data_IF_739338219673
#
_entry.id   IF_739338219673
#
_cell.length_a   1.000
_cell.length_b   1.000
_cell.length_c   1.000
_cell.angle_alpha   90.00
_cell.angle_beta   90.00
_cell.angle_gamma   90.00
#
_symmetry.space_group_name_H-M   'P 1'
#
loop_
_entity.id
_entity.type
_entity.pdbx_description
1 polymer ?
#
# COMPACT_ATOMS: atom_id res chain seq x y z
N UNK A 1 -30.74 25.17 -76.35
CA UNK A 1 -32.09 24.60 -74.90
C UNK A 1 -31.53 23.28 -74.18
N UNK A 2 -30.67 24.24 -73.12
CA UNK A 2 -30.19 23.09 -71.97
C UNK A 2 -29.90 24.48 -71.03
N UNK A 3 -30.17 24.72 -70.07
CA UNK A 3 -30.15 25.24 -68.73
C UNK A 3 -31.25 24.53 -67.33
N UNK A 4 -30.53 23.57 -67.02
CA UNK A 4 -30.85 22.88 -65.80
C UNK A 4 -30.10 22.85 -64.43
N UNK A 5 -30.50 23.27 -63.60
CA UNK A 5 -30.20 22.92 -62.36
C UNK A 5 -29.11 23.13 -61.69
N UNK A 6 -28.16 24.03 -61.05
CA UNK A 6 -27.39 23.89 -59.85
C UNK A 6 -28.20 24.77 -58.46
N UNK A 7 -29.25 23.65 -57.66
CA UNK A 7 -29.35 23.82 -56.42
C UNK A 7 -29.84 23.14 -55.50
N UNK A 8 -29.07 22.01 -55.58
CA UNK A 8 -28.81 20.64 -54.91
C UNK A 8 -28.01 20.24 -53.97
N UNK A 9 -26.94 20.90 -54.23
CA UNK A 9 -25.63 20.45 -53.33
C UNK A 9 -25.18 20.64 -51.78
N UNK A 10 -26.38 21.75 -51.16
CA UNK A 10 -25.27 22.15 -49.99
C UNK A 10 -26.52 21.38 -48.65
N UNK A 11 -27.43 21.32 -49.11
CA UNK A 11 -28.53 19.93 -48.53
C UNK A 11 -28.21 18.85 -48.09
N UNK A 12 -28.03 18.30 -48.86
CA UNK A 12 -27.14 16.77 -48.59
C UNK A 12 -26.22 16.75 -47.52
N UNK A 13 -25.36 17.66 -47.39
CA UNK A 13 -24.16 17.11 -46.28
C UNK A 13 -24.45 17.38 -44.79
N UNK A 14 -25.47 18.48 -44.45
CA UNK A 14 -26.02 18.75 -43.43
C UNK A 14 -26.93 17.62 -42.79
N UNK A 15 -28.05 17.08 -43.78
CA UNK A 15 -28.78 15.89 -43.78
C UNK A 15 -27.43 14.60 -43.20
N UNK A 16 -26.54 14.34 -43.75
CA UNK A 16 -26.38 13.15 -43.72
C UNK A 16 -25.18 13.47 -42.41
N UNK A 17 -24.59 14.46 -42.22
CA UNK A 17 -23.80 14.53 -40.76
C UNK A 17 -24.63 14.39 -39.82
N UNK A 18 -26.19 14.64 -39.27
CA UNK A 18 -27.21 14.90 -38.42
C UNK A 18 -27.59 13.11 -38.33
N UNK A 19 -27.56 12.57 -39.45
CA UNK A 19 -27.76 11.08 -39.60
C UNK A 19 -26.86 10.20 -38.98
N UNK A 20 -25.85 10.76 -39.02
CA UNK A 20 -24.63 9.94 -38.51
C UNK A 20 -24.23 10.41 -37.04
N UNK A 21 -24.63 11.49 -36.58
CA UNK A 21 -24.31 12.00 -35.26
C UNK A 21 -25.40 10.98 -34.16
N UNK A 22 -26.68 11.28 -34.91
CA UNK A 22 -28.16 10.41 -34.30
C UNK A 22 -27.98 9.11 -34.16
N UNK A 23 -26.99 8.05 -35.17
CA UNK A 23 -26.82 6.88 -35.38
C UNK A 23 -25.58 6.30 -34.51
N UNK A 24 -24.34 7.13 -33.81
CA UNK A 24 -23.53 7.02 -32.92
C UNK A 24 -24.42 7.42 -31.45
N UNK A 25 -25.44 7.92 -31.23
CA UNK A 25 -25.71 8.05 -30.11
C UNK A 25 -26.63 6.83 -29.67
N UNK A 26 -27.41 6.40 -30.74
CA UNK A 26 -27.64 5.22 -30.70
C UNK A 26 -27.10 3.67 -30.28
N UNK A 27 -26.43 3.88 -31.43
CA UNK A 27 -25.42 2.82 -30.36
C UNK A 27 -24.97 2.47 -29.16
N UNK A 28 -24.08 3.98 -29.40
CA UNK A 28 -23.75 4.25 -27.80
C UNK A 28 -24.27 3.76 -26.60
N UNK A 29 -26.16 4.35 -26.15
CA UNK A 29 -26.76 4.07 -25.61
C UNK A 29 -26.51 2.52 -25.33
N UNK A 30 -27.36 1.90 -26.59
CA UNK A 30 -27.59 0.47 -26.74
C UNK A 30 -26.63 0.14 -26.15
N UNK A 31 -24.99 -0.18 -26.91
CA UNK A 31 -23.99 -0.89 -25.97
C UNK A 31 -24.32 -0.49 -24.20
N UNK A 32 -24.17 0.74 -24.14
CA UNK A 32 -24.03 1.22 -22.51
C UNK A 32 -25.58 0.42 -21.98
N UNK A 33 -26.66 0.67 -22.46
CA UNK A 33 -27.66 -0.30 -21.38
C UNK A 33 -27.03 -1.58 -21.68
N UNK A 34 -26.76 -2.43 -22.55
CA UNK A 34 -26.79 -3.43 -22.49
C UNK A 34 -25.22 -3.73 -21.68
N UNK A 35 -24.37 -2.77 -21.16
CA UNK A 35 -23.38 -3.04 -20.31
C UNK A 35 -24.01 -3.18 -19.16
N UNK A 36 -24.61 -2.05 -18.75
CA UNK A 36 -24.85 -1.99 -17.44
C UNK A 36 -25.75 -3.35 -17.19
N UNK A 37 -27.24 -3.86 -18.42
CA UNK A 37 -27.98 -4.77 -18.05
C UNK A 37 -27.25 -6.63 -18.18
N UNK A 38 -26.57 -6.50 -18.70
CA UNK A 38 -25.37 -8.08 -18.73
C UNK A 38 -24.66 -8.02 -17.29
N UNK A 39 -23.87 -7.11 -16.59
CA UNK A 39 -23.14 -6.98 -15.50
C UNK A 39 -24.08 -6.95 -14.34
N UNK A 40 -25.21 -6.25 -14.42
CA UNK A 40 -26.23 -5.91 -13.16
C UNK A 40 -27.01 -6.97 -12.74
N UNK A 41 -27.36 -7.89 -13.95
CA UNK A 41 -27.86 -9.24 -13.50
C UNK A 41 -27.55 -10.07 -12.55
N UNK A 42 -28.54 -10.19 -11.70
CA UNK A 42 -28.36 -11.09 -10.82
C UNK A 42 -26.87 -10.58 -9.77
N UNK A 43 -26.44 -9.62 -9.78
CA UNK A 43 -25.38 -8.90 -8.62
C UNK A 43 -25.36 -9.54 -7.28
N UNK A 44 -26.64 -9.80 -6.70
CA UNK A 44 -26.97 -10.44 -5.53
C UNK A 44 -26.31 -12.26 -5.08
N UNK A 45 -26.73 -12.41 -6.37
CA UNK A 45 -26.24 -13.84 -6.63
C UNK A 45 -24.48 -14.03 -7.25
N UNK A 46 -23.72 -15.19 -6.51
CA UNK A 46 -24.54 -16.01 -5.41
C UNK A 46 -24.20 -15.06 -3.93
N UNK A 47 -24.86 -15.73 -2.88
CA UNK A 47 -25.15 -15.36 -1.59
C UNK A 47 -24.23 -15.60 -0.70
N UNK A 48 -22.35 -15.84 -1.29
CA UNK A 48 -21.76 -16.06 -0.17
C UNK A 48 -20.30 -15.11 -0.91
N UNK A 49 -19.67 -15.05 -0.29
CA UNK A 49 -18.17 -14.32 -0.27
C UNK A 49 -17.04 -15.15 -1.26
N UNK A 50 -17.09 -14.73 -2.31
CA UNK A 50 -16.15 -15.29 -3.20
C UNK A 50 -14.64 -14.58 -3.31
N UNK A 51 -13.82 -16.04 -4.29
CA UNK A 51 -12.33 -15.78 -3.94
C UNK A 51 -11.70 -14.31 -3.23
N UNK A 52 -11.53 -13.04 -4.06
CA UNK A 52 -10.67 -12.01 -2.80
C UNK A 52 -11.36 -11.13 -2.32
N UNK A 53 -12.88 -11.44 -2.73
CA UNK A 53 -13.80 -10.45 -1.65
C UNK A 53 -13.76 -10.89 -0.20
N UNK A 54 -12.51 -11.86 0.33
CA UNK A 54 -12.59 -12.15 1.90
C UNK A 54 -11.25 -11.21 2.06
N UNK A 55 -10.46 -10.33 0.89
CA UNK A 55 -9.58 -9.71 1.00
C UNK A 55 -10.15 -8.16 1.42
N UNK A 56 -10.59 -8.06 0.19
CA UNK A 56 -11.15 -6.42 0.01
C UNK A 56 -12.56 -6.11 0.80
N UNK A 57 -13.04 -7.37 1.08
CA UNK A 57 -14.49 -6.99 1.32
C UNK A 57 -13.74 -6.53 3.09
N UNK A 58 -12.62 -7.34 3.77
CA UNK A 58 -12.40 -7.21 4.89
C UNK A 58 -12.01 -6.00 5.28
N UNK A 59 -10.80 -5.23 4.16
CA UNK A 59 -10.10 -4.25 4.09
C UNK A 59 -11.47 -3.19 4.14
N UNK A 60 -12.28 -3.61 3.25
CA UNK A 60 -13.80 -1.81 3.70
C UNK A 60 -14.24 -1.82 5.13
N UNK A 61 -14.59 -3.05 5.27
CA UNK A 61 -14.50 -3.43 7.24
C UNK A 61 -13.84 -2.57 7.89
N UNK A 62 -12.39 -2.65 7.94
CA UNK A 62 -11.19 -2.05 8.35
C UNK A 62 -11.64 -0.75 8.64
N UNK A 63 -11.87 -0.22 6.65
CA UNK A 63 -12.06 1.56 6.81
C UNK A 63 -12.89 1.71 7.81
N UNK A 64 -14.30 1.05 7.84
CA UNK A 64 -15.50 1.56 8.20
C UNK A 64 -15.20 1.38 10.08
N UNK A 65 -14.34 0.54 10.43
CA UNK A 65 -13.81 0.40 12.19
C UNK A 65 -12.96 1.32 12.29
N UNK A 66 -12.58 1.51 11.18
CA UNK A 66 -11.17 2.87 11.64
C UNK A 66 -10.04 2.15 12.05
N UNK A 67 -9.78 0.86 11.78
CA UNK A 67 -8.65 -0.42 12.62
C UNK A 67 -7.95 -0.21 11.21
N UNK A 68 -6.04 0.03 11.82
CA UNK A 68 -5.34 -0.01 10.97
C UNK A 68 -4.74 -1.24 10.57
N UNK A 69 -4.13 -1.56 9.36
CA UNK A 69 -3.86 -2.71 8.54
C UNK A 69 -2.95 -2.32 7.60
N UNK A 70 -2.11 -3.42 7.28
CA UNK A 70 -1.28 -3.21 6.31
C UNK A 70 -1.66 -3.61 5.23
N UNK A 71 -1.03 -3.10 3.71
CA UNK A 71 -1.56 -4.42 2.63
C UNK A 71 -0.78 -3.74 1.46
N UNK A 72 -0.93 -4.38 0.51
CA UNK A 72 0.49 -4.27 -0.82
C UNK A 72 0.13 -3.20 -1.51
N UNK A 73 -1.00 -2.84 -1.55
CA UNK A 73 -2.16 -2.23 -2.96
C UNK A 73 -2.48 -0.46 -2.11
N UNK A 74 -2.24 0.18 -2.99
CA UNK A 74 -2.55 1.52 -2.45
C UNK A 74 -4.17 1.74 -2.18
N UNK A 75 -3.86 2.73 -1.53
CA UNK A 75 -5.56 2.66 -0.68
C UNK A 75 -6.57 3.30 -1.46
N UNK A 76 -6.70 3.60 -2.29
CA UNK A 76 -7.96 4.54 -3.40
C UNK A 76 -9.11 3.33 -3.24
N UNK A 77 -8.79 2.45 -4.16
CA UNK A 77 -10.26 1.41 -4.26
C UNK A 77 -10.37 0.82 -3.26
N UNK A 78 -9.69 0.53 -2.01
CA UNK A 78 -10.39 0.29 -0.77
C UNK A 78 -11.17 1.01 0.05
N UNK A 79 -10.86 1.93 -0.07
CA UNK A 79 -11.72 3.33 0.51
C UNK A 79 -13.05 3.43 -0.35
N UNK A 80 -12.76 3.40 -1.41
CA UNK A 80 -13.85 3.08 -2.63
C UNK A 80 -15.29 2.02 -2.12
N UNK A 81 -14.54 0.76 -1.93
CA UNK A 81 -15.36 -0.29 -1.48
C UNK A 81 -16.23 0.22 0.18
N UNK A 82 -14.83 0.48 0.98
CA UNK A 82 -15.52 1.33 2.29
C UNK A 82 -16.62 1.96 2.15
N UNK A 83 -16.56 3.25 1.22
CA UNK A 83 -17.33 4.36 0.76
C UNK A 83 -18.61 4.15 0.91
N UNK A 84 -18.47 2.81 -0.79
CA UNK A 84 -20.12 2.26 -0.87
C UNK A 84 -21.02 1.48 -0.26
N UNK A 85 -19.94 1.07 0.60
CA UNK A 85 -20.66 0.26 1.97
C UNK A 85 -21.04 1.08 2.75
N UNK A 86 -20.57 2.38 3.12
CA UNK A 86 -21.18 2.88 4.36
C UNK A 86 -22.37 3.56 4.02
N UNK A 87 -22.59 3.94 2.35
CA UNK A 87 -23.38 4.79 1.89
C UNK A 87 -24.92 4.07 1.18
N UNK A 88 -24.61 2.34 1.95
CA UNK A 88 -25.29 1.80 1.33
C UNK A 88 -26.10 0.64 2.82
N UNK A 89 -25.45 1.18 3.61
CA UNK A 89 -25.60 0.55 5.16
C UNK A 89 -24.93 -0.44 5.57
N UNK A 90 -23.76 -1.10 5.06
CA UNK A 90 -22.77 -1.96 5.85
C UNK A 90 -22.21 -1.20 6.77
N UNK A 91 -21.98 -2.11 7.91
CA UNK A 91 -22.05 -1.66 9.10
C UNK A 91 -20.20 -1.77 9.53
N UNK A 92 -19.53 -2.97 8.82
CA UNK A 92 -18.04 -3.58 9.28
C UNK A 92 -18.33 -4.18 10.29
N UNK A 93 -18.90 -5.05 10.45
CA UNK A 93 -19.20 -6.22 11.91
C UNK A 93 -18.99 -7.52 10.98
N UNK A 94 -19.07 -7.74 9.46
CA UNK A 94 -19.21 -9.03 8.58
C UNK A 94 -17.16 -9.23 9.09
N UNK A 95 -16.85 -10.26 8.98
CA UNK A 95 -15.46 -10.70 9.05
C UNK A 95 -14.78 -10.89 7.99
N UNK A 96 -15.58 -11.38 6.26
CA UNK A 96 -14.73 -11.66 5.84
C UNK A 96 -14.04 -12.90 5.54
N UNK A 97 -13.74 -14.23 6.21
CA UNK A 97 -13.03 -15.21 6.88
C UNK A 97 -12.46 -15.92 5.58
N UNK A 98 -13.28 -16.73 4.53
CA UNK A 98 -12.86 -17.28 3.83
C UNK A 98 -14.13 -17.92 2.86
N UNK A 99 -13.63 -18.16 1.49
CA UNK A 99 -14.59 -18.06 0.42
C UNK A 99 -15.65 -19.47 0.66
N UNK A 100 -17.29 -19.25 0.28
CA UNK A 100 -17.94 -19.62 0.77
C UNK A 100 -18.74 -19.29 1.75
N UNK A 101 -18.29 -18.80 2.65
CA UNK A 101 -18.91 -17.96 4.03
C UNK A 101 -20.61 -17.20 3.82
N UNK A 102 -21.50 -17.40 3.94
CA UNK A 102 -22.57 -17.35 3.58
C UNK A 102 -22.84 -15.42 4.28
N UNK A 103 -23.50 -14.59 3.33
CA UNK A 103 -23.62 -12.71 3.86
C UNK A 103 -24.41 -13.33 5.20
N UNK A 104 -25.18 -13.88 5.38
CA UNK A 104 -26.31 -13.79 6.87
C UNK A 104 -27.18 -12.33 6.65
N UNK A 105 -27.30 -12.25 5.89
CA UNK A 105 -28.08 -10.79 6.00
C UNK A 105 -27.24 -9.65 6.22
N UNK A 106 -26.38 -9.62 5.97
CA UNK A 106 -25.42 -8.38 5.72
C UNK A 106 -25.83 -7.77 4.64
N UNK A 107 -25.72 -6.20 4.54
CA UNK A 107 -25.66 -5.10 3.69
C UNK A 107 -24.19 -5.18 2.70
N UNK A 108 -24.27 -6.51 1.93
CA UNK A 108 -22.72 -6.41 1.29
C UNK A 108 -23.21 -5.79 -0.38
N UNK A 109 -24.56 -6.23 -0.55
CA UNK A 109 -24.78 -5.71 -2.32
C UNK A 109 -24.54 -4.41 -2.90
N UNK A 110 -24.37 -3.67 -2.11
CA UNK A 110 -24.21 -2.21 -2.53
C UNK A 110 -22.74 -2.21 -2.87
N UNK A 111 -21.65 -3.02 -2.22
CA UNK A 111 -20.02 -3.02 -2.56
C UNK A 111 -20.25 -3.67 -3.68
N UNK A 112 -21.04 -4.74 -4.00
CA UNK A 112 -21.29 -5.57 -5.36
C UNK A 112 -21.46 -4.64 -6.67
N UNK A 113 -22.88 -3.87 -6.65
CA UNK A 113 -23.28 -2.80 -7.30
C UNK A 113 -22.03 -1.96 -7.44
N UNK A 114 -21.44 -1.05 -6.43
CA UNK A 114 -20.12 -0.26 -6.91
C UNK A 114 -19.37 -0.61 -7.63
N UNK A 115 -18.89 -1.84 -7.37
CA UNK A 115 -17.51 -2.53 -8.24
C UNK A 115 -18.22 -2.64 -9.66
N UNK A 116 -19.99 -3.33 -9.84
CA UNK A 116 -20.36 -3.99 -10.87
C UNK A 116 -20.62 -2.46 -11.93
N UNK A 117 -20.90 -1.22 -11.20
CA UNK A 117 -21.22 -0.03 -11.79
C UNK A 117 -19.79 0.34 -12.73
N UNK A 118 -18.60 0.16 -11.39
CA UNK A 118 -18.00 0.92 -12.30
C UNK A 118 -17.37 0.07 -13.79
N UNK A 119 -17.41 -1.57 -13.25
CA UNK A 119 -17.16 -2.44 -14.54
C UNK A 119 -17.99 -2.38 -15.56
N UNK A 120 -19.22 -1.75 -15.45
CA UNK A 120 -20.37 -1.51 -16.68
C UNK A 120 -19.96 -0.23 -17.75
N UNK A 121 -18.97 0.89 -16.75
CA UNK A 121 -18.23 1.73 -17.37
C UNK A 121 -17.26 1.87 -18.48
N UNK A 122 -16.61 0.03 -18.35
CA UNK A 122 -15.42 -0.05 -19.06
C UNK A 122 -15.73 -0.23 -21.02
N UNK A 123 -17.45 -0.19 -21.49
CA UNK A 123 -17.99 -1.08 -22.51
C UNK A 123 -17.68 0.60 -23.20
N UNK A 124 -18.66 1.46 -22.69
CA UNK A 124 -18.99 3.28 -22.98
C UNK A 124 -17.32 3.86 -23.18
N UNK A 125 -16.41 3.59 -22.22
CA UNK A 125 -14.73 3.83 -22.41
C UNK A 125 -14.24 3.55 -23.46
N UNK A 126 -14.53 2.10 -24.05
CA UNK A 126 -14.14 1.14 -25.27
C UNK A 126 -14.31 2.10 -26.17
N UNK A 127 -15.77 2.06 -26.07
CA UNK A 127 -16.14 2.71 -27.39
C UNK A 127 -15.63 3.86 -27.98
N UNK A 128 -15.81 4.71 -27.05
CA UNK A 128 -15.43 6.33 -26.91
C UNK A 128 -13.87 6.46 -27.03
N UNK A 129 -12.98 5.37 -26.62
CA UNK A 129 -12.11 5.53 -27.30
C UNK A 129 -11.61 4.78 -28.33
N UNK A 130 -12.22 3.54 -29.31
CA UNK A 130 -11.72 3.65 -30.05
C UNK A 130 -12.34 4.40 -31.43
N UNK A 131 -13.82 4.78 -30.98
CA UNK A 131 -14.37 6.61 -32.13
C UNK A 131 -13.10 7.41 -32.25
N UNK A 132 -12.48 7.85 -31.08
CA UNK A 132 -11.46 8.87 -31.19
C UNK A 132 -10.58 8.81 -31.98
N UNK A 133 -9.82 7.20 -31.83
CA UNK A 133 -8.75 6.95 -32.61
C UNK A 133 -9.31 6.92 -34.31
N UNK A 134 -10.20 6.19 -34.18
CA UNK A 134 -10.68 5.29 -35.37
C UNK A 134 -11.82 6.73 -36.16
N UNK A 135 -12.58 7.43 -36.04
CA UNK A 135 -13.53 8.17 -36.12
C UNK A 135 -14.91 6.60 -36.74
N UNK A 136 -14.49 5.67 -36.96
CA UNK A 136 -15.17 4.75 -37.51
C UNK A 136 -16.43 4.06 -36.64
N UNK A 137 -17.71 4.04 -36.80
CA UNK A 137 -18.55 3.06 -35.81
C UNK A 137 -18.39 2.20 -35.94
N UNK A 138 -18.20 0.94 -36.68
CA UNK A 138 -18.35 0.02 -36.80
C UNK A 138 -17.10 -0.53 -36.01
N UNK A 139 -15.60 0.08 -36.12
CA UNK A 139 -14.36 -0.37 -35.31
C UNK A 139 -14.89 -0.40 -34.13
N UNK A 140 -15.34 1.49 -33.45
CA UNK A 140 -15.78 1.41 -32.40
C UNK A 140 -16.70 0.13 -31.95
N UNK A 141 -17.76 0.11 -32.30
CA UNK A 141 -19.34 -0.76 -32.12
C UNK A 141 -18.36 -2.47 -31.80
N UNK A 142 -17.71 -2.24 -32.45
CA UNK A 142 -16.83 -4.20 -32.61
C UNK A 142 -15.93 -4.10 -31.44
N UNK A 143 -15.08 -3.07 -31.36
CA UNK A 143 -14.30 -3.26 -29.86
C UNK A 143 -15.21 -3.34 -28.84
N UNK A 144 -16.04 -2.25 -28.29
CA UNK A 144 -16.88 -2.59 -27.44
C UNK A 144 -17.67 -3.71 -27.37
N UNK A 145 -18.32 -4.49 -28.71
CA UNK A 145 -18.91 -5.70 -28.54
C UNK A 145 -18.10 -6.89 -28.17
N UNK A 146 -16.98 -7.01 -28.15
CA UNK A 146 -15.65 -7.76 -27.93
C UNK A 146 -15.54 -7.72 -26.66
N UNK A 147 -15.40 -6.45 -26.04
CA UNK A 147 -15.29 -6.67 -24.36
C UNK A 147 -17.12 -6.79 -23.54
N UNK A 148 -17.96 -6.52 -24.54
CA UNK A 148 -19.24 -6.46 -23.36
C UNK A 148 -19.37 -8.33 -23.69
N UNK A 149 -19.25 -8.77 -24.69
CA UNK A 149 -19.46 -10.46 -24.99
C UNK A 149 -17.93 -11.16 -24.32
N UNK A 150 -17.15 -10.67 -23.17
CA UNK A 150 -15.92 -11.20 -22.18
C UNK A 150 -16.48 -11.44 -21.16
N UNK A 151 -16.61 -13.02 -21.22
CA UNK A 151 -17.00 -13.50 -19.40
C UNK A 151 -15.84 -13.57 -18.69
N UNK A 152 -14.79 -13.24 -19.28
CA UNK A 152 -13.80 -12.93 -17.77
C UNK A 152 -13.69 -11.41 -17.70
N UNK A 153 -14.14 -10.89 -18.50
CA UNK A 153 -14.83 -9.20 -17.85
C UNK A 153 -15.69 -9.14 -16.78
N UNK A 154 -16.52 -9.65 -17.78
CA UNK A 154 -18.07 -10.17 -16.94
C UNK A 154 -17.90 -10.30 -15.16
N UNK A 155 -17.14 -11.82 -15.25
CA UNK A 155 -17.16 -12.66 -14.02
C UNK A 155 -16.86 -11.21 -12.62
N UNK A 156 -14.90 -10.68 -13.90
CA UNK A 156 -14.30 -10.08 -12.52
C UNK A 156 -15.20 -8.56 -12.44
N UNK A 157 -16.21 -7.93 -12.80
CA UNK A 157 -16.65 -6.81 -12.59
C UNK A 157 -18.07 -7.03 -11.31
N UNK A 158 -18.33 -8.07 -11.59
CA UNK A 158 -19.46 -8.32 -10.60
C UNK A 158 -19.09 -8.31 -8.83
N UNK A 159 -18.11 -8.59 -8.39
CA UNK A 159 -17.60 -9.08 -7.39
C UNK A 159 -16.97 -7.71 -6.25
N UNK A 160 -16.72 -7.95 -4.90
CA UNK A 160 -16.02 -6.95 -4.47
C UNK A 160 -14.39 -7.15 -4.29
N UNK A 161 -13.93 -6.49 -6.02
CA UNK A 161 -12.75 -6.69 -6.34
C UNK A 161 -11.96 -5.00 -6.41
N UNK A 162 -10.98 -4.97 -6.13
CA UNK A 162 -10.25 -3.70 -6.87
C UNK A 162 -10.28 -3.86 -8.47
N UNK A 163 -9.88 -4.88 -9.04
CA UNK A 163 -9.86 -5.03 -10.56
C UNK A 163 -10.72 -4.02 -11.66
N UNK A 164 -12.65 -4.04 -10.81
CA UNK A 164 -13.63 -3.27 -11.39
C UNK A 164 -12.79 -1.79 -11.62
N UNK A 165 -12.56 -1.00 -10.12
CA UNK A 165 -12.04 -0.04 -10.16
C UNK A 165 -10.79 0.36 -10.86
N UNK A 166 -9.73 -0.29 -10.84
CA UNK A 166 -8.19 -0.55 -11.55
C UNK A 166 -8.57 0.02 -13.16
N UNK A 167 -9.56 -1.26 -13.77
CA UNK A 167 -10.12 -1.05 -15.11
C UNK A 167 -10.44 0.31 -15.62
N UNK A 168 -12.01 0.26 -14.37
CA UNK A 168 -12.42 1.75 -14.92
C UNK A 168 -11.30 3.13 -15.13
N UNK A 169 -10.30 3.04 -14.10
CA UNK A 169 -9.70 4.28 -14.29
C UNK A 169 -8.27 4.30 -15.13
N UNK A 170 -7.86 2.87 -15.64
CA UNK A 170 -7.18 2.54 -16.67
C UNK A 170 -7.73 2.86 -17.85
N UNK A 171 -9.17 2.48 -18.08
CA UNK A 171 -10.00 3.00 -19.64
C UNK A 171 -10.11 4.96 -19.28
N UNK A 172 -10.57 5.17 -18.30
CA UNK A 172 -10.73 6.84 -17.90
C UNK A 172 -9.42 7.24 -18.87
N UNK A 173 -8.52 7.08 -18.32
CA UNK A 173 -7.06 7.66 -18.71
C UNK A 173 -6.91 7.42 -19.67
N UNK A 174 -7.30 6.43 -20.24
CA UNK A 174 -7.00 6.04 -21.72
C UNK A 174 -8.00 7.46 -22.47
N UNK A 175 -9.39 7.05 -22.29
CA UNK A 175 -10.26 8.09 -23.01
C UNK A 175 -9.66 9.54 -22.98
N UNK A 176 -9.51 9.76 -21.92
CA UNK A 176 -8.78 10.79 -21.25
C UNK A 176 -7.75 11.00 -22.80
N UNK A 177 -6.56 10.52 -22.48
CA UNK A 177 -5.27 10.84 -23.08
C UNK A 177 -5.44 10.86 -24.93
N UNK A 178 -7.00 9.92 -25.13
CA UNK A 178 -7.11 9.88 -26.81
C UNK A 178 -7.87 11.61 -27.17
N UNK A 179 -9.15 11.72 -26.01
CA UNK A 179 -9.32 13.18 -26.16
C UNK A 179 -8.76 14.37 -26.42
N UNK A 180 -7.29 14.36 -25.37
CA UNK A 180 -6.20 15.05 -25.44
C UNK A 180 -5.65 15.46 -26.69
N UNK A 181 -5.42 14.35 -27.22
CA UNK A 181 -4.75 14.29 -28.82
C UNK A 181 -5.62 14.73 -29.71
N UNK A 182 -6.83 14.51 -29.71
CA UNK A 182 -8.37 15.30 -30.60
C UNK A 182 -8.09 16.29 -30.93
N UNK A 183 -8.30 17.21 -29.57
CA UNK A 183 -7.83 18.57 -28.84
C UNK A 183 -6.91 19.67 -29.89
N UNK A 184 -6.32 19.20 -31.07
CA UNK A 184 -5.10 20.07 -31.51
C UNK A 184 -5.28 21.01 -31.92
N UNK A 185 -6.71 21.39 -32.72
CA UNK A 185 -7.57 22.90 -33.14
C UNK A 185 -6.94 24.02 -31.78
N UNK A 186 -7.31 23.43 -30.61
CA UNK A 186 -7.31 24.91 -29.83
C UNK A 186 -6.16 24.21 -28.44
N UNK A 187 -5.03 23.99 -28.72
CA UNK A 187 -3.74 24.31 -27.77
C UNK A 187 -3.94 24.95 -26.85
N UNK A 188 -3.91 24.58 -25.83
CA UNK A 188 -4.12 26.04 -24.29
C UNK A 188 -5.41 26.10 -24.11
N UNK A 189 -6.60 25.76 -24.98
CA UNK A 189 -7.86 25.92 -24.89
C UNK A 189 -8.36 25.34 -23.83
N UNK A 190 -9.60 25.34 -22.96
CA UNK A 190 -10.12 25.06 -21.70
C UNK A 190 -10.49 23.40 -21.81
N UNK A 191 -10.91 23.08 -23.03
CA UNK A 191 -10.85 21.40 -23.04
C UNK A 191 -9.57 21.21 -23.04
N UNK A 192 -8.30 21.26 -24.00
CA UNK A 192 -7.51 21.00 -23.66
C UNK A 192 -6.81 20.46 -22.24
N UNK A 193 -6.84 21.65 -21.47
CA UNK A 193 -6.43 21.78 -20.06
C UNK A 193 -7.35 20.72 -19.58
N UNK A 194 -8.44 20.86 -19.68
CA UNK A 194 -9.70 19.92 -18.79
C UNK A 194 -9.25 18.70 -19.34
N UNK A 195 -9.00 17.89 -20.73
CA UNK A 195 -8.50 16.73 -20.77
C UNK A 195 -7.09 16.44 -20.12
N UNK A 196 -6.48 17.58 -20.09
CA UNK A 196 -5.16 17.38 -19.50
C UNK A 196 -4.95 17.05 -18.33
N UNK A 197 -5.78 17.70 -17.70
CA UNK A 197 -6.08 17.52 -16.28
C UNK A 197 -6.40 16.29 -15.70
N UNK A 198 -7.88 16.06 -16.35
CA UNK A 198 -8.73 14.64 -16.24
C UNK A 198 -7.33 13.13 -16.51
N UNK A 199 -6.20 13.24 -18.07
CA UNK A 199 -5.92 12.24 -18.01
C UNK A 199 -4.82 12.01 -16.40
N UNK A 200 -4.17 13.24 -15.96
CA UNK A 200 -3.55 12.85 -14.96
C UNK A 200 -4.18 12.88 -13.81
N UNK A 201 -5.11 13.06 -13.51
CA UNK A 201 -6.13 12.25 -12.43
C UNK A 201 -6.46 10.71 -12.47
N UNK A 202 -6.88 10.74 -13.38
CA UNK A 202 -7.52 9.23 -13.54
C UNK A 202 -6.28 8.44 -13.79
N UNK A 203 -5.55 9.14 -14.30
CA UNK A 203 -3.93 8.15 -14.10
C UNK A 203 -3.26 7.63 -12.76
N UNK A 204 -3.39 9.19 -11.93
CA UNK A 204 -3.32 9.38 -10.61
C UNK A 204 -4.34 8.03 -9.53
N UNK A 205 -5.02 8.18 -9.51
CA UNK A 205 -6.26 7.48 -9.62
C UNK A 205 -6.09 5.66 -10.14
N UNK A 206 -5.26 5.79 -11.02
CA UNK A 206 -5.19 3.83 -11.20
C UNK A 206 -4.29 3.63 -10.48
N UNK A 207 -3.29 4.29 -10.00
CA UNK A 207 -1.65 4.12 -9.40
C UNK A 207 -2.17 3.35 -8.34
N UNK A 208 -3.39 4.56 -7.66
CA UNK A 208 -4.06 4.65 -5.78
C UNK A 208 -4.71 3.56 -5.63
N UNK A 209 -5.12 2.76 -6.98
CA UNK A 209 -6.00 1.40 -6.61
C UNK A 209 -5.09 0.34 -6.77
N UNK A 210 -4.11 -0.08 -8.00
CA UNK A 210 -2.57 -0.87 -7.89
C UNK A 210 -1.68 -0.43 -8.28
N UNK A 211 -0.51 -0.90 -7.68
CA UNK A 211 1.05 -0.11 -8.59
C UNK A 211 1.01 -1.02 -9.99
N UNK A 212 0.12 -1.90 -10.66
CA UNK A 212 -0.26 -1.76 -11.95
C UNK A 212 -0.39 -0.46 -12.80
N UNK A 213 -1.11 0.17 -11.68
CA UNK A 213 -1.17 1.46 -12.69
C UNK A 213 0.00 2.27 -13.24
N UNK A 214 1.34 1.75 -12.48
CA UNK A 214 2.36 2.24 -13.08
C UNK A 214 2.36 1.92 -14.61
N UNK A 215 2.26 0.92 -15.12
CA UNK A 215 2.14 0.82 -16.48
C UNK A 215 1.26 1.63 -17.18
N UNK A 216 0.46 1.96 -16.96
CA UNK A 216 -0.48 3.23 -17.30
C UNK A 216 0.06 4.38 -17.71
N UNK A 217 0.64 4.95 -16.59
CA UNK A 217 1.92 6.19 -16.47
C UNK A 217 2.80 5.89 -17.48
N UNK A 218 3.60 4.58 -17.27
CA UNK A 218 4.51 4.72 -18.84
C UNK A 218 3.74 4.46 -20.31
N UNK A 219 3.04 3.72 -20.18
CA UNK A 219 2.25 4.17 -21.60
C UNK A 219 1.83 5.27 -22.05
N UNK A 220 1.22 5.94 -21.15
CA UNK A 220 0.70 7.66 -21.30
C UNK A 220 2.25 8.66 -21.25
N UNK A 221 3.19 8.30 -20.60
CA UNK A 221 4.36 8.58 -20.85
C UNK A 221 5.00 8.74 -22.16
N UNK A 222 4.70 7.62 -22.45
CA UNK A 222 5.71 7.18 -23.97
C UNK A 222 4.92 7.70 -25.14
N UNK A 223 3.57 8.06 -24.84
CA UNK A 223 2.89 9.14 -25.83
C UNK A 223 2.52 10.46 -25.65
N UNK A 224 3.11 10.84 -24.21
CA UNK A 224 3.57 12.10 -24.14
C UNK A 224 5.12 12.67 -25.31
N UNK A 225 6.16 11.52 -24.71
CA UNK A 225 7.13 12.46 -25.47
C UNK A 225 7.34 12.00 -26.67
N UNK A 226 6.64 10.59 -27.46
CA UNK A 226 6.14 10.68 -28.98
C UNK A 226 5.75 12.39 -29.68
N UNK A 227 4.44 12.93 -28.39
CA UNK A 227 3.70 14.19 -28.75
C UNK A 227 5.08 15.44 -28.66
N UNK A 228 5.75 15.33 -27.68
CA UNK A 228 6.76 16.33 -27.40
C UNK A 228 7.79 16.78 -29.09
N UNK A 229 8.26 15.07 -29.20
CA UNK A 229 8.83 14.67 -30.42
C UNK A 229 8.28 15.85 -31.30
N UNK A 230 7.10 15.31 -32.13
CA UNK A 230 6.50 15.77 -33.05
C UNK A 230 6.42 17.27 -32.76
N UNK A 231 5.79 18.14 -32.22
CA UNK A 231 5.85 19.26 -30.98
C UNK A 231 7.11 19.84 -31.53
N UNK A 232 8.10 19.39 -31.05
CA UNK A 232 9.52 20.04 -31.55
C UNK A 232 9.76 19.84 -33.27
N UNK A 233 9.73 18.83 -33.40
CA UNK A 233 9.66 18.37 -34.84
C UNK A 233 9.45 19.85 -35.98
N UNK A 234 8.02 20.55 -35.52
CA UNK A 234 7.50 21.85 -35.98
C UNK A 234 8.35 22.93 -35.91
N UNK A 235 9.65 23.12 -36.71
CA UNK A 235 10.33 24.42 -37.52
C UNK A 235 9.42 25.84 -37.55
N UNK A 236 8.16 25.55 -38.06
CA UNK A 236 6.86 26.70 -38.02
C UNK A 236 7.05 27.62 -36.42
N UNK A 237 7.41 26.85 -35.36
CA UNK A 237 7.10 27.23 -34.20
C UNK A 237 8.51 27.22 -33.46
N UNK A 238 8.43 28.54 -32.52
CA UNK A 238 9.75 28.93 -31.93
C UNK A 238 9.45 27.72 -30.89
N UNK A 239 11.08 27.47 -30.05
CA UNK A 239 11.34 26.66 -29.24
C UNK A 239 10.52 27.04 -27.86
N UNK A 240 10.42 28.04 -27.48
CA UNK A 240 9.24 28.45 -26.55
C UNK A 240 8.47 27.15 -26.46
N UNK A 241 7.44 27.45 -27.96
CA UNK A 241 6.20 26.95 -27.29
C UNK A 241 6.31 25.10 -27.41
N UNK A 242 7.40 24.77 -27.47
CA UNK A 242 7.33 23.28 -27.15
C UNK A 242 8.56 23.30 -25.94
N UNK A 243 8.06 24.53 -24.98
CA UNK A 243 8.70 24.50 -23.63
C UNK A 243 7.57 24.66 -22.97
N UNK A 244 6.71 25.31 -23.67
CA UNK A 244 5.40 25.70 -23.02
C UNK A 244 4.63 24.25 -22.85
N UNK A 245 4.29 23.39 -24.02
CA UNK A 245 3.85 21.84 -23.85
C UNK A 245 4.58 20.80 -22.93
N UNK A 246 6.01 21.44 -22.92
CA UNK A 246 6.36 20.39 -21.89
C UNK A 246 6.08 20.69 -20.42
N UNK A 247 6.07 21.93 -19.93
CA UNK A 247 5.86 22.40 -18.98
C UNK A 247 4.51 22.22 -18.11
N UNK A 248 3.53 22.21 -19.26
CA UNK A 248 1.84 22.05 -19.23
C UNK A 248 2.09 20.15 -18.89
N UNK A 249 2.67 19.64 -19.70
CA UNK A 249 2.61 18.23 -19.13
C UNK A 249 3.27 17.77 -18.27
N UNK A 250 4.31 18.15 -18.04
CA UNK A 250 5.05 17.60 -16.41
C UNK A 250 4.00 18.24 -15.42
N UNK A 251 3.50 19.77 -15.44
CA UNK A 251 2.74 19.80 -14.28
C UNK A 251 1.59 18.91 -14.56
N UNK A 252 0.94 18.32 -15.13
CA UNK A 252 -0.63 17.68 -15.00
C UNK A 252 -0.27 15.94 -15.00
N UNK A 253 0.61 15.62 -15.57
CA UNK A 253 1.43 14.34 -15.67
C UNK A 253 2.03 13.86 -14.98
N UNK A 254 2.74 14.60 -14.10
CA UNK A 254 3.71 14.15 -12.99
C UNK A 254 3.41 15.14 -11.61
N UNK A 255 3.23 16.20 -11.60
CA UNK A 255 3.44 16.96 -10.07
C UNK A 255 1.76 16.44 -9.40
N UNK A 256 0.78 16.60 -10.86
CA UNK A 256 -0.36 16.87 -10.57
C UNK A 256 -0.69 15.37 -9.09
N UNK A 257 -0.40 14.27 -10.21
CA UNK A 257 -0.48 12.96 -10.08
C UNK A 257 0.40 12.19 -8.65
N UNK A 258 1.24 13.00 -8.35
CA UNK A 258 1.97 12.55 -7.22
C UNK A 258 1.42 13.67 -5.85
N UNK A 259 0.43 14.88 -6.22
CA UNK A 259 -0.15 15.46 -5.23
C UNK A 259 -1.49 14.53 -4.90
N UNK A 260 -1.67 13.95 -6.01
CA UNK A 260 -3.28 12.88 -5.86
C UNK A 260 -2.62 11.67 -4.92
N UNK A 261 -1.67 11.16 -5.32
CA UNK A 261 -1.52 9.71 -4.67
C UNK A 261 -1.08 10.21 -3.13
N UNK A 262 -0.17 11.19 -2.61
CA UNK A 262 0.06 11.80 -1.13
C UNK A 262 -1.02 12.01 -0.87
N UNK A 263 -2.16 12.64 -1.42
CA UNK A 263 -3.62 13.45 -0.96
C UNK A 263 -4.47 11.84 -0.65
N UNK A 264 -4.41 11.18 -1.23
CA UNK A 264 -5.52 10.24 -0.91
C UNK A 264 -4.16 8.95 0.28
N UNK A 265 -3.44 8.72 0.28
CA UNK A 265 -2.44 8.02 1.35
C UNK A 265 -2.62 9.24 2.69
N UNK A 266 -3.05 10.67 2.67
CA UNK A 266 -3.17 11.23 3.97
C UNK A 266 -4.54 10.97 4.51
N UNK A 267 -5.51 11.02 3.47
CA UNK A 267 -6.81 10.12 3.70
C UNK A 267 -6.71 8.99 4.29
N UNK A 268 -6.01 8.11 3.88
CA UNK A 268 -6.57 6.89 4.17
C UNK A 268 -5.30 6.94 5.72
N UNK A 269 -5.11 7.33 5.56
CA UNK A 269 -4.01 7.28 7.45
C UNK A 269 -4.97 8.21 8.16
N UNK A 270 -5.69 9.17 7.90
CA UNK A 270 -6.28 9.54 8.58
C UNK A 270 -7.62 9.27 9.16
N UNK A 271 -8.16 8.41 7.90
CA UNK A 271 -9.57 7.91 8.35
C UNK A 271 -9.01 6.48 9.47
N UNK A 272 -7.61 5.73 9.10
CA UNK A 272 -7.57 4.70 9.72
C UNK A 272 -6.73 5.03 11.43
N UNK A 273 -7.07 5.37 12.06
CA UNK A 273 -6.74 6.27 13.53
C UNK A 273 -6.66 5.39 14.50
N UNK A 274 -7.26 3.82 14.73
CA UNK A 274 -7.41 2.93 15.82
C UNK A 274 -6.43 1.75 15.37
N UNK A 275 -5.87 0.96 16.67
CA UNK A 275 -4.85 -0.27 16.27
C UNK A 275 -5.41 -1.21 15.65
N UNK A 276 -4.61 -2.11 15.08
CA UNK A 276 -5.52 -3.07 14.11
C UNK A 276 -4.21 -3.66 13.59
N UNK A 277 -4.24 -5.24 13.10
CA UNK A 277 -3.34 -6.55 13.10
C UNK A 277 -2.06 -5.70 11.99
N UNK A 278 -1.96 -4.89 11.27
CA UNK A 278 -0.79 -4.19 10.42
C UNK A 278 -0.25 -3.24 11.58
N UNK A 279 -0.14 -2.92 12.40
CA UNK A 279 0.76 -1.83 12.96
C UNK A 279 1.89 -1.92 13.46
N UNK A 280 1.89 -3.68 13.48
CA UNK A 280 3.26 -4.34 14.34
C UNK A 280 4.72 -3.85 13.10
N UNK A 281 4.14 -3.53 11.95
CA UNK A 281 5.17 -3.32 11.07
C UNK A 281 5.73 -1.89 10.92
N UNK A 282 4.92 -1.45 11.79
CA UNK A 282 5.19 -0.05 11.79
C UNK A 282 6.31 0.44 12.34
N UNK A 283 6.72 1.83 12.44
CA UNK A 283 7.80 2.26 13.87
C UNK A 283 7.03 2.72 15.25
N UNK A 284 7.57 2.19 16.39
CA UNK A 284 7.11 2.66 17.33
C UNK A 284 6.48 4.45 17.88
N UNK A 285 6.80 5.52 16.78
CA UNK A 285 6.39 6.40 16.74
C UNK A 285 4.91 6.55 16.14
N UNK A 286 4.54 5.93 14.86
CA UNK A 286 3.73 5.50 14.79
C UNK A 286 2.34 5.01 15.13
N UNK A 287 2.72 3.73 15.43
CA UNK A 287 2.20 3.08 16.55
C UNK A 287 1.20 3.89 17.80
N UNK A 288 2.02 4.98 18.56
CA UNK A 288 1.53 5.78 19.59
C UNK A 288 0.77 6.33 19.30
N UNK A 289 0.57 6.93 17.55
CA UNK A 289 -0.83 7.74 17.16
C UNK A 289 -2.02 7.05 17.17
N UNK A 290 -1.56 5.61 16.92
CA UNK A 290 -3.14 4.79 16.86
C UNK A 290 -3.93 4.76 18.30
N UNK A 291 -4.96 4.77 18.36
CA UNK A 291 -6.03 4.39 19.79
C UNK A 291 -5.94 3.08 19.67
N UNK A 292 -6.13 2.65 20.88
CA UNK A 292 -6.31 1.56 21.26
C UNK A 292 -4.90 0.64 21.41
N UNK A 293 -3.95 1.09 20.81
CA UNK A 293 -2.19 0.30 21.12
C UNK A 293 -1.67 0.89 22.25
N UNK A 294 -1.48 -0.40 22.49
CA UNK A 294 -0.76 -0.06 24.06
C UNK A 294 0.71 1.02 24.56
N UNK A 295 1.16 1.57 22.82
CA UNK A 295 2.13 3.01 23.80
C UNK A 295 0.85 4.04 23.22
N UNK A 296 -0.23 4.06 23.34
CA UNK A 296 -0.99 5.59 22.82
C UNK A 296 -1.57 5.86 24.08
N UNK A 297 -0.38 7.38 24.41
CA UNK A 297 -1.18 7.74 26.09
C UNK A 297 -0.04 7.14 26.71
N UNK A 298 0.74 6.15 26.49
CA UNK A 298 1.35 5.42 27.83
C UNK A 298 2.52 6.71 28.31
N UNK A 299 2.10 6.28 29.51
CA UNK A 299 3.21 7.19 30.80
C UNK A 299 4.20 5.88 30.40
N UNK A 300 5.64 6.10 29.86
CA UNK A 300 6.61 5.42 30.28
C UNK A 300 7.70 5.90 30.72
N UNK A 301 8.72 5.42 31.53
CA UNK A 301 9.85 6.12 32.12
C UNK A 301 10.50 6.55 31.06
N UNK A 302 10.76 7.98 30.91
CA UNK A 302 11.83 7.97 29.98
C UNK A 302 13.24 8.02 29.89
N UNK A 303 13.63 7.71 30.76
CA UNK A 303 15.10 7.45 31.06
C UNK A 303 15.16 5.79 31.63
N UNK A 304 15.98 5.05 31.12
CA UNK A 304 16.10 3.59 31.18
C UNK A 304 17.54 3.81 32.53
N UNK A 305 17.11 2.79 33.48
CA UNK A 305 18.11 2.41 34.62
C UNK A 305 18.41 0.95 34.30
N UNK A 306 19.46 0.75 35.42
CA UNK A 306 19.92 -0.26 35.78
C UNK A 306 18.95 -1.38 36.35
N UNK A 307 18.57 -2.26 36.29
CA UNK A 307 16.83 -2.82 37.11
C UNK A 307 15.94 -2.52 36.44
N UNK A 308 15.77 -1.74 34.73
CA UNK A 308 14.52 -1.41 34.49
C UNK A 308 14.65 -3.05 33.52
N UNK A 309 13.30 -3.24 33.61
CA UNK A 309 12.71 -3.94 32.17
C UNK A 309 12.29 -3.79 31.34
N UNK A 310 12.72 -4.22 30.28
CA UNK A 310 12.93 -3.36 28.87
C UNK A 310 12.23 -4.36 27.64
N UNK A 311 11.88 -3.46 26.69
CA UNK A 311 11.41 -4.15 25.49
C UNK A 311 12.42 -3.68 24.22
N UNK A 312 13.04 -4.70 23.47
CA UNK A 312 14.05 -3.92 22.20
C UNK A 312 13.38 -4.54 21.31
N UNK A 313 13.19 -2.71 20.08
CA UNK A 313 12.96 -2.88 18.92
C UNK A 313 13.88 -2.67 17.79
N UNK A 314 13.62 -3.70 16.51
CA UNK A 314 14.72 -3.19 15.92
C UNK A 314 14.27 -1.91 14.85
N UNK A 315 14.78 -1.02 14.99
CA UNK A 315 14.48 0.11 13.83
C UNK A 315 14.18 -0.17 12.67
N UNK A 316 14.89 -0.96 11.73
CA UNK A 316 14.66 -1.21 10.90
C UNK A 316 12.52 -1.46 10.34
N UNK A 317 12.63 -1.08 9.00
CA UNK A 317 11.12 -1.36 8.63
C UNK A 317 10.63 -2.78 8.62
N UNK A 318 9.75 -3.08 8.99
CA UNK A 318 9.73 -4.47 9.59
C UNK A 318 10.15 -5.09 10.99
N UNK A 319 10.67 -4.83 11.69
CA UNK A 319 11.74 -4.90 12.84
C UNK A 319 10.92 -6.04 13.57
N UNK A 320 11.31 -6.71 14.29
CA UNK A 320 10.85 -7.26 15.27
C UNK A 320 11.44 -6.81 16.86
N UNK A 321 10.80 -7.35 17.68
CA UNK A 321 11.42 -6.89 19.19
C UNK A 321 12.01 -8.30 19.71
N UNK A 322 13.22 -8.13 19.86
CA UNK A 322 13.83 -8.88 20.78
C UNK A 322 13.05 -10.41 21.57
N UNK A 323 13.14 -11.08 21.12
CA UNK A 323 12.33 -12.69 21.85
C UNK A 323 12.94 -13.73 22.22
N UNK A 324 12.25 -14.62 23.46
CA UNK A 324 13.26 -15.96 23.75
C UNK A 324 12.18 -16.48 24.36
N UNK A 325 11.12 -17.74 23.83
CA UNK A 325 11.10 -18.68 24.22
C UNK A 325 12.30 -19.62 24.94
N UNK A 326 10.75 -21.05 25.54
CA UNK A 326 11.74 -22.30 25.96
C UNK A 326 12.14 -23.22 25.20
N UNK A 327 12.18 -23.12 24.08
CA UNK A 327 12.58 -23.93 23.13
C UNK A 327 14.06 -23.62 22.79
N UNK A 328 14.83 -24.51 22.14
CA UNK A 328 16.48 -25.09 22.21
C UNK A 328 16.52 -25.02 20.98
N UNK A 329 18.12 -24.42 20.24
CA UNK A 329 17.90 -24.62 19.06
C UNK A 329 18.09 -26.24 18.66
N UNK A 330 18.11 -26.64 17.62
CA UNK A 330 18.07 -28.11 17.23
C UNK A 330 19.68 -28.57 17.75
N UNK A 331 19.95 -30.00 17.57
CA UNK A 331 21.12 -30.23 17.58
C UNK A 331 22.11 -29.98 16.63
N UNK A 332 21.16 -29.97 15.26
CA UNK A 332 21.91 -29.99 13.94
C UNK A 332 22.31 -28.25 13.93
N UNK A 333 22.37 -27.41 14.71
CA UNK A 333 22.28 -26.29 14.67
C UNK A 333 22.67 -24.87 15.77
N UNK A 334 24.14 -25.28 15.81
CA UNK A 334 24.99 -24.94 16.71
C UNK A 334 24.81 -25.08 18.06
N UNK A 335 24.66 -24.43 18.86
CA UNK A 335 24.84 -24.68 19.96
C UNK A 335 23.56 -24.70 20.67
N UNK A 336 22.88 -26.28 21.63
CA UNK A 336 21.99 -26.61 22.02
C UNK A 336 21.81 -25.53 23.05
N UNK A 337 21.28 -24.43 22.79
CA UNK A 337 21.09 -23.73 23.82
C UNK A 337 19.61 -22.88 23.47
N UNK A 338 18.95 -21.48 24.36
CA UNK A 338 18.03 -20.93 24.12
C UNK A 338 17.56 -20.19 23.24
N UNK A 339 16.55 -20.11 22.51
CA UNK A 339 16.35 -19.65 21.32
C UNK A 339 15.92 -18.15 21.55
N UNK A 340 16.52 -17.25 21.06
CA UNK A 340 16.94 -16.04 20.62
C UNK A 340 16.61 -15.40 19.49
N UNK A 341 15.16 -14.89 19.25
CA UNK A 341 14.91 -14.67 17.88
C UNK A 341 14.21 -13.31 17.66
N UNK A 342 13.56 -12.47 16.59
CA UNK A 342 12.62 -11.19 16.61
C UNK A 342 11.15 -11.88 16.13
N UNK A 343 10.62 -11.13 17.29
CA UNK A 343 8.60 -11.58 16.70
C UNK A 343 7.84 -10.54 16.06
N UNK A 344 7.56 -10.36 15.50
CA UNK A 344 6.96 -9.10 15.29
C UNK A 344 5.49 -8.32 16.44
N UNK A 345 5.43 -9.26 17.45
CA UNK A 345 4.18 -8.68 18.15
C UNK A 345 4.40 -9.00 19.34
N UNK A 346 3.71 -8.16 20.24
CA UNK A 346 4.11 -7.77 21.51
C UNK A 346 4.13 -8.91 22.61
N UNK A 347 4.38 -9.52 23.14
CA UNK A 347 3.97 -10.28 24.29
C UNK A 347 5.13 -10.06 25.59
N UNK A 348 5.15 -11.27 26.51
CA UNK A 348 6.07 -10.69 27.75
C UNK A 348 7.22 -11.90 27.69
N UNK A 349 7.23 -12.76 26.81
CA UNK A 349 8.79 -13.24 26.01
C UNK A 349 9.54 -12.28 24.85
N UNK A 350 9.25 -10.90 25.52
CA UNK A 350 10.19 -9.64 24.77
C UNK A 350 10.73 -8.37 25.80
N UNK A 351 10.57 -9.31 27.25
CA UNK A 351 10.87 -8.27 28.67
C UNK A 351 12.36 -9.03 28.78
N UNK A 352 13.03 -7.96 29.10
CA UNK A 352 14.53 -8.22 29.45
C UNK A 352 14.70 -6.98 30.40
N UNK A 353 15.53 -7.74 32.03
CA UNK A 353 15.90 -7.32 32.22
C UNK A 353 17.57 -6.49 32.30
N UNK A 354 17.64 -5.16 32.37
CA UNK A 354 18.95 -4.51 32.21
C UNK A 354 19.90 -4.71 33.79
N UNK A 355 21.00 -5.49 33.57
CA UNK A 355 21.63 -6.15 34.72
C UNK A 355 23.16 -5.41 34.59
N UNK A 356 23.63 -4.99 35.64
CA UNK A 356 25.16 -4.80 35.74
C UNK A 356 25.87 -5.88 34.97
N UNK A 357 26.97 -5.72 34.37
CA UNK A 357 28.05 -6.63 33.85
C UNK A 357 28.92 -7.53 35.16
N UNK A 358 29.04 -6.70 36.28
CA UNK A 358 29.93 -7.38 37.34
C UNK A 358 28.61 -7.61 38.72
N UNK A 359 28.95 -9.01 38.96
CA UNK A 359 27.69 -9.52 40.05
C UNK A 359 27.78 -8.80 41.40
N UNK A 360 29.01 -8.43 41.49
CA UNK A 360 29.26 -7.33 42.61
C UNK A 360 28.57 -6.00 42.95
N UNK A 361 28.35 -5.52 41.53
CA UNK A 361 27.78 -3.93 41.77
C UNK A 361 26.15 -4.30 41.87
N UNK A 362 25.56 -4.53 43.30
CA UNK A 362 24.12 -5.25 43.59
C UNK A 362 23.31 -3.34 43.72
N UNK A 363 22.35 -3.49 43.49
CA UNK A 363 21.49 -1.97 43.69
C UNK A 363 21.53 -2.22 45.53
N UNK A 364 22.61 -1.36 45.99
CA UNK A 364 21.89 -1.36 47.31
C UNK A 364 20.08 -0.71 47.58
N UNK A 365 19.52 -0.93 48.37
CA UNK A 365 17.53 -0.70 48.26
C UNK A 365 18.01 1.49 48.67
N UNK A 366 18.93 1.51 49.27
CA UNK A 366 19.47 2.83 49.51
C UNK A 366 20.21 3.51 48.06
N UNK A 367 20.49 3.18 47.01
CA UNK A 367 21.32 3.69 46.01
C UNK A 367 20.42 4.45 45.35
N UNK A 368 20.85 5.91 44.81
CA UNK A 368 20.35 6.74 43.54
C UNK A 368 19.93 5.72 42.32
N UNK A 369 19.05 5.27 41.71
CA UNK A 369 18.50 4.82 40.68
C UNK A 369 19.84 4.84 39.25
N UNK A 370 20.69 4.33 39.05
CA UNK A 370 22.37 4.33 37.77
C UNK A 370 21.18 4.50 36.97
N UNK A 371 21.39 5.48 36.23
CA UNK A 371 20.81 5.67 35.16
C UNK A 371 21.79 4.76 33.74
N UNK A 372 21.84 4.42 32.61
CA UNK A 372 22.22 3.81 31.52
C UNK A 372 22.39 4.49 30.54
N UNK A 373 23.75 4.60 30.42
CA UNK A 373 24.43 5.77 30.26
C UNK A 373 25.28 5.30 28.71
N UNK A 374 25.16 5.95 27.28
CA UNK A 374 26.66 5.64 26.93
C UNK A 374 27.77 4.62 26.93
N UNK A 375 28.43 3.67 26.30
CA UNK A 375 29.32 3.06 26.69
C UNK A 375 29.38 2.07 28.12
N UNK A 376 28.14 2.02 28.66
CA UNK A 376 27.82 1.09 29.78
C UNK A 376 28.17 -0.32 29.41
N UNK A 377 28.36 -1.07 30.02
CA UNK A 377 28.78 -2.37 29.67
C UNK A 377 27.58 -3.13 30.96
N UNK A 378 26.41 -4.11 29.90
CA UNK A 378 25.53 -4.57 30.29
C UNK A 378 25.40 -6.16 30.35
N UNK A 379 24.42 -7.02 31.16
CA UNK A 379 23.71 -8.17 30.65
C UNK A 379 22.49 -8.08 30.64
N UNK A 380 22.18 -8.49 29.57
CA UNK A 380 20.15 -8.50 29.43
C UNK A 380 20.00 -10.34 29.82
N UNK A 381 19.19 -9.62 30.93
CA UNK A 381 18.36 -11.12 31.48
C UNK A 381 16.64 -11.63 30.81
N UNK A 382 16.37 -12.45 30.01
CA UNK A 382 15.23 -12.83 29.97
C UNK A 382 14.25 -12.89 30.66
N UNK A 383 13.11 -12.08 30.81
CA UNK A 383 12.17 -12.33 32.43
C UNK A 383 11.47 -13.55 32.77
N UNK A 384 11.21 -13.96 31.24
CA UNK A 384 10.41 -15.32 31.97
C UNK A 384 11.37 -16.45 32.08
N UNK A 385 12.18 -16.49 31.56
CA UNK A 385 13.19 -18.05 31.22
C UNK A 385 14.76 -17.89 32.00
N UNK A 386 14.62 -16.45 32.93
CA UNK A 386 16.50 -16.34 33.48
C UNK A 386 17.37 -16.88 32.62
N UNK A 387 17.49 -16.72 31.43
CA UNK A 387 18.76 -16.62 30.35
C UNK A 387 19.04 -15.34 29.93
N UNK A 388 20.27 -15.12 30.24
CA UNK A 388 21.04 -14.12 29.96
C UNK A 388 21.42 -14.25 28.12
N UNK A 389 21.36 -13.30 27.32
CA UNK A 389 21.89 -12.56 26.12
C UNK A 389 23.09 -13.28 25.71
N UNK A 390 23.43 -14.32 25.16
CA UNK A 390 24.81 -14.66 25.00
C UNK A 390 25.03 -15.05 22.84
N UNK A 391 26.26 -14.82 22.60
CA UNK A 391 26.92 -15.09 21.91
C UNK A 391 28.15 -15.86 21.59
N UNK A 392 28.44 -16.52 20.85
CA UNK A 392 29.85 -17.73 21.00
C UNK A 392 30.07 -17.78 19.37
N UNK A 393 31.34 -18.13 19.14
CA UNK A 393 31.95 -18.17 18.13
C UNK A 393 31.26 -19.34 16.95
N UNK A 394 30.23 -20.13 17.53
CA UNK A 394 29.86 -20.79 16.37
C UNK A 394 28.81 -20.01 15.46
N UNK A 395 28.55 -20.77 14.18
CA UNK A 395 28.12 -20.22 13.24
C UNK A 395 26.17 -19.81 13.43
N UNK A 396 25.86 -18.58 12.53
CA UNK A 396 24.43 -18.50 12.88
C UNK A 396 23.55 -19.47 12.02
N UNK A 397 22.64 -20.01 12.27
CA UNK A 397 22.19 -21.32 11.87
C UNK A 397 21.65 -20.86 10.05
N UNK A 398 21.40 -19.53 9.73
CA UNK A 398 21.20 -19.36 8.12
C UNK A 398 21.93 -18.54 7.76
N UNK A 399 22.49 -17.39 8.17
CA UNK A 399 23.51 -16.79 7.84
C UNK A 399 24.68 -16.98 8.55
N UNK A 400 25.50 -18.04 8.06
CA UNK A 400 26.84 -18.55 8.29
C UNK A 400 28.10 -17.87 8.41
N UNK A 401 28.21 -16.90 8.05
CA UNK A 401 28.96 -15.60 7.88
C UNK A 401 29.15 -14.67 9.33
N UNK A 402 27.70 -14.86 10.08
CA UNK A 402 27.88 -14.42 11.46
C UNK A 402 27.88 -15.59 12.18
N UNK A 403 27.72 -14.86 13.94
CA UNK A 403 28.09 -15.66 15.00
C UNK A 403 26.74 -15.97 15.10
N UNK A 404 26.20 -16.86 16.29
CA UNK A 404 24.93 -17.10 16.75
C UNK A 404 24.70 -16.39 18.14
N UNK A 405 23.73 -16.33 18.29
CA UNK A 405 22.78 -15.40 19.31
C UNK A 405 21.95 -16.39 19.95
N UNK A 406 21.85 -16.87 21.30
CA UNK A 406 21.45 -17.88 21.96
C UNK A 406 20.94 -17.09 23.79
N UNK A 407 20.28 -17.67 24.44
CA UNK A 407 20.10 -17.67 25.74
C UNK A 407 20.91 -18.23 26.27
N UNK A 408 21.50 -18.13 27.21
CA UNK A 408 22.53 -19.26 28.45
C UNK A 408 23.00 -18.72 29.67
N UNK A 409 23.04 -19.39 30.57
CA UNK A 409 23.14 -19.43 31.82
C UNK A 409 21.91 -19.84 32.37
N UNK A 410 21.84 -19.51 33.78
CA UNK A 410 20.62 -20.11 34.87
C UNK A 410 20.76 -19.23 35.84
N UNK A 411 19.37 -18.61 36.21
CA UNK A 411 18.92 -17.41 36.89
C UNK A 411 19.88 -16.24 37.10
N UNK A 412 19.89 -16.17 35.71
CA UNK A 412 20.94 -14.61 35.52
C UNK A 412 22.22 -15.00 36.01
N UNK A 413 22.56 -16.31 36.20
CA UNK A 413 24.20 -16.30 35.84
C UNK A 413 24.50 -17.11 34.77
N UNK A 414 25.66 -16.40 34.64
CA UNK A 414 26.58 -16.29 33.08
C UNK A 414 27.63 -16.32 33.23
N UNK A 415 28.46 -16.49 32.02
CA UNK A 415 29.85 -15.67 31.62
C UNK A 415 30.27 -14.58 31.03
N UNK A 416 31.57 -14.15 30.92
CA UNK A 416 32.14 -12.87 30.37
C UNK A 416 31.22 -12.67 28.63
N UNK A 417 30.80 -13.72 27.55
CA UNK A 417 30.26 -14.32 26.70
C UNK A 417 28.34 -13.17 26.69
N UNK A 418 28.16 -12.80 28.10
CA UNK A 418 27.17 -12.76 28.21
C UNK A 418 26.85 -10.90 28.22
N UNK A 419 28.38 -10.41 27.87
CA UNK A 419 28.65 -8.63 28.43
C UNK A 419 28.10 -8.18 27.32
N UNK A 420 27.54 -7.17 26.94
CA UNK A 420 27.30 -6.54 25.95
C UNK A 420 27.44 -4.48 26.44
N UNK A 421 28.12 -4.24 25.37
CA UNK A 421 28.48 -2.68 25.55
C UNK A 421 27.60 -2.03 24.82
N UNK A 422 26.85 -0.79 25.27
CA UNK A 422 26.01 0.18 25.05
C UNK A 422 26.35 0.97 23.94
N UNK A 423 26.12 0.94 23.01
CA UNK A 423 26.52 2.67 22.02
C UNK A 423 24.75 3.03 21.29
N UNK A 424 24.97 4.30 22.15
CA UNK A 424 24.03 5.50 21.31
C UNK A 424 24.05 6.03 19.92
N UNK A 425 23.30 5.88 18.83
CA UNK A 425 24.23 6.50 17.70
C UNK A 425 24.15 7.85 17.90
N UNK A 426 24.82 8.48 17.54
CA UNK A 426 25.44 9.98 17.63
C UNK A 426 25.07 10.74 18.71
N UNK A 427 25.56 9.32 19.85
CA UNK A 427 25.87 9.72 21.66
C UNK A 427 27.17 10.18 21.85
N UNK A 428 27.40 11.02 22.77
CA UNK A 428 28.96 11.17 23.44
C UNK A 428 28.87 10.19 24.90
N UNK A 429 30.26 10.22 25.25
CA UNK A 429 30.19 9.62 26.73
C UNK A 429 29.23 10.79 27.19
N UNK A 430 28.52 9.51 28.76
CA UNK A 430 27.83 9.98 29.51
C UNK A 430 26.19 10.78 29.20
N UNK A 431 25.85 10.50 27.47
CA UNK A 431 24.27 10.53 27.27
C UNK A 431 23.28 9.22 27.60
N UNK A 432 22.49 9.40 28.23
CA UNK A 432 21.77 8.73 29.02
C UNK A 432 20.64 7.82 28.13
N UNK A 433 20.29 6.42 27.82
CA UNK A 433 19.26 5.77 27.30
C UNK A 433 18.30 6.57 27.65
N UNK A 434 17.56 7.01 26.69
CA UNK A 434 15.89 6.96 26.70
C UNK A 434 15.30 6.29 25.93
N UNK A 435 14.04 5.66 26.14
CA UNK A 435 12.70 4.73 25.69
C UNK A 435 12.81 5.27 24.80
N UNK A 436 12.25 4.89 23.54
CA UNK A 436 11.40 5.67 21.78
C UNK A 436 12.74 6.30 21.62
N UNK A 437 13.31 7.00 22.05
CA UNK A 437 14.02 8.24 21.55
C UNK A 437 15.45 8.06 21.14
N UNK A 438 16.06 7.57 21.99
CA UNK A 438 17.16 6.57 21.79
C UNK A 438 17.34 5.29 20.78
N UNK A 439 18.77 5.39 19.87
CA UNK A 439 18.57 4.46 19.11
C UNK A 439 19.78 3.86 19.37
N UNK A 440 19.90 2.79 19.78
CA UNK A 440 20.85 1.87 20.77
C UNK A 440 21.59 0.87 19.18
N UNK A 441 23.01 0.22 19.91
CA UNK A 441 23.64 -0.72 19.01
C UNK A 441 24.02 -1.29 20.12
N UNK A 442 24.00 -2.68 20.58
CA UNK A 442 24.12 -3.72 21.38
C UNK A 442 25.28 -4.46 20.35
N UNK A 443 27.16 -4.04 21.48
CA UNK A 443 28.34 -4.96 20.82
C UNK A 443 28.81 -5.66 21.49
N UNK A 444 29.57 -6.61 21.61
CA UNK A 444 29.29 -8.05 22.30
C UNK A 444 30.88 -7.39 22.72
N UNK A 445 31.56 -7.45 23.63
CA UNK A 445 32.32 -7.29 24.46
C UNK A 445 33.83 -8.00 23.70
N UNK A 446 33.71 -9.40 24.01
CA UNK A 446 34.66 -10.51 23.90
C UNK A 446 34.66 -10.56 22.09
N UNK A 447 33.66 -10.79 20.84
CA UNK A 447 33.35 -11.13 20.11
C UNK A 447 34.04 -9.31 19.16
N UNK A 448 33.37 -8.69 19.50
CA UNK A 448 33.79 -7.50 19.11
C UNK A 448 32.69 -6.81 17.67
N UNK A 449 31.32 -7.80 17.77
CA UNK A 449 30.66 -8.15 16.82
C UNK A 449 29.21 -7.36 17.31
N UNK A 450 28.44 -6.72 16.79
CA UNK A 450 27.39 -5.30 16.69
C UNK A 450 26.31 -6.86 16.76
N UNK A 451 25.03 -6.75 17.48
CA UNK A 451 23.62 -7.40 17.38
C UNK A 451 22.81 -6.87 16.61
N UNK A 452 22.76 -8.07 15.67
CA UNK A 452 22.24 -7.54 14.10
C UNK A 452 21.19 -8.78 13.79
N UNK A 453 20.22 -8.41 13.33
CA UNK A 453 19.16 -9.54 12.53
C UNK A 453 19.54 -9.55 11.01
N UNK A 454 19.01 -10.66 10.41
CA UNK A 454 18.88 -10.87 8.87
C UNK A 454 17.28 -10.37 8.88
N UNK A 455 16.64 -10.60 7.35
CA UNK A 455 15.66 -10.45 6.42
C UNK A 455 14.75 -11.99 6.34
N UNK A 456 15.90 -12.98 6.85
CA UNK A 456 15.23 -14.22 6.70
C UNK A 456 14.93 -15.23 7.80
N UNK A 457 13.47 -15.38 7.70
CA UNK A 457 12.74 -16.68 8.65
C UNK A 457 13.76 -17.61 9.39
N UNK A 458 13.53 -17.59 10.03
CA UNK A 458 13.67 -19.10 10.90
C UNK A 458 13.06 -20.10 10.10
N UNK A 459 13.75 -21.32 10.34
CA UNK A 459 12.65 -22.50 9.73
C UNK A 459 11.37 -22.97 10.77
N UNK A 460 10.58 -23.82 10.82
CA UNK A 460 9.26 -23.82 12.00
C UNK A 460 9.76 -24.56 13.29
N UNK A 461 11.36 -24.67 13.51
CA UNK A 461 11.91 -25.28 14.52
C UNK A 461 12.41 -23.63 15.49
#
# INVERSE_FOLDING_TARGET
MAQSTTKTSVHSSQTDDYKGNSTWWIVFIILTVLSFGTRLYKVDEPDHVCWDETHFGKMGSWYINRTFFFDVHPPLGKMLIALSGVLTGYNGSFPFEKPGDKYEGVNYVGMREFCTILGGALIPFTFASIWEMTHSLNAATLSASLVLFDVGTLTLTQYILLDPILLFFMLASFVGICKFRSCTLFEFGVNWWFWLIFTGITMACCVCVKFVGLFQVTFIGLMTIADLWFILGKLSKPISYTVKHFIARFVCLIILPILVYVGFFYIHLFILNKSGNGDGFYSSAFQSKLQGNSLHNASMPKDVSFGAIITLKNHRTGGGYLHSHWHLYPENVGAKQQQITTYAHKDENNRWLVKFYNDDEKISINDTVRLLKHGDMIRLEHVPTRRNLHSHREPAPITRKHYQVTGYGENGTGDYNDVWKVFVDGGSDGNIVSAVTSKIKLVHVLQHCVLTTSNKQLPKW
#
